data_IF_934337086491
#
_entry.id   IF_934337086491
#
_cell.length_a   1.000
_cell.length_b   1.000
_cell.length_c   1.000
_cell.angle_alpha   90.00
_cell.angle_beta   90.00
_cell.angle_gamma   90.00
#
_symmetry.space_group_name_H-M   'P 1'
#
loop_
_entity.id
_entity.type
_entity.pdbx_description
1 polymer ?
#
# COMPACT_ATOMS: atom_id res chain seq x y z
N UNK A 1 26.84 -7.74 50.84
CA UNK A 1 27.09 -7.03 49.61
C UNK A 1 25.79 -6.99 48.49
N UNK A 2 24.58 -6.14 48.17
CA UNK A 2 24.11 -6.78 46.89
C UNK A 2 24.15 -6.43 46.31
N UNK A 3 23.91 -7.52 45.53
CA UNK A 3 24.21 -8.22 43.75
C UNK A 3 23.71 -6.99 43.04
N UNK A 4 24.63 -6.40 42.03
CA UNK A 4 24.42 -5.47 40.96
C UNK A 4 23.41 -6.03 39.99
N UNK A 5 22.08 -5.14 39.95
CA UNK A 5 21.22 -5.52 38.94
C UNK A 5 21.71 -5.63 37.83
N UNK A 6 21.97 -6.83 37.31
CA UNK A 6 22.42 -6.72 35.52
C UNK A 6 21.04 -6.99 34.37
N UNK A 7 21.05 -6.21 33.70
CA UNK A 7 20.13 -6.09 32.85
C UNK A 7 20.76 -6.00 31.30
N UNK A 8 19.95 -6.45 29.98
CA UNK A 8 20.39 -5.93 28.64
C UNK A 8 19.52 -4.47 28.81
N UNK A 9 20.01 -3.97 27.91
CA UNK A 9 19.57 -2.68 26.83
C UNK A 9 18.84 -3.09 25.79
N UNK A 10 17.29 -3.20 25.72
CA UNK A 10 16.77 -3.16 24.09
C UNK A 10 16.74 -1.74 23.72
N UNK A 11 17.08 -1.54 22.66
CA UNK A 11 17.40 -0.51 21.94
C UNK A 11 16.05 0.05 21.21
N UNK A 12 16.29 -1.30 20.17
CA UNK A 12 15.39 -1.51 19.16
C UNK A 12 15.10 -3.01 18.89
N UNK A 13 13.33 -3.32 18.25
CA UNK A 13 13.45 -4.87 18.09
C UNK A 13 12.78 -4.66 16.60
N UNK A 14 13.60 -5.41 16.04
CA UNK A 14 12.93 -5.48 14.18
C UNK A 14 12.13 -6.92 13.82
N UNK A 15 10.91 -6.87 14.04
CA UNK A 15 10.44 -8.54 13.08
C UNK A 15 10.59 -8.61 11.59
N UNK A 16 10.88 -9.31 10.86
CA UNK A 16 10.67 -9.71 9.59
C UNK A 16 9.97 -10.62 9.51
N UNK A 17 8.28 -10.88 9.41
CA UNK A 17 7.45 -12.00 8.95
C UNK A 17 8.01 -11.99 7.50
N UNK A 18 8.32 -13.64 8.12
CA UNK A 18 9.16 -14.53 6.55
C UNK A 18 8.21 -14.38 5.52
N UNK A 19 6.97 -14.47 5.10
CA UNK A 19 5.99 -14.89 4.18
C UNK A 19 6.00 -13.78 2.91
N UNK A 20 5.76 -12.54 3.50
CA UNK A 20 6.06 -11.31 2.51
C UNK A 20 7.15 -10.36 3.04
N UNK A 21 7.89 -10.37 4.24
CA UNK A 21 9.12 -9.98 3.93
C UNK A 21 9.04 -8.65 4.64
N UNK A 22 7.65 -8.15 5.22
CA UNK A 22 7.43 -6.87 5.91
C UNK A 22 7.98 -6.86 7.37
N UNK A 23 8.73 -5.52 7.38
CA UNK A 23 9.12 -5.41 8.44
C UNK A 23 8.24 -4.79 9.73
N UNK A 24 8.49 -5.14 10.91
CA UNK A 24 7.77 -4.26 12.05
C UNK A 24 8.77 -3.13 12.94
N UNK A 25 9.20 -3.06 13.44
CA UNK A 25 9.79 -2.04 14.09
C UNK A 25 9.16 -1.59 15.70
N UNK A 26 9.82 -1.76 16.43
CA UNK A 26 9.72 -1.75 18.06
C UNK A 26 11.04 -0.62 18.63
N UNK A 27 10.42 0.45 18.82
CA UNK A 27 11.04 1.07 19.50
C UNK A 27 11.08 1.43 21.19
N UNK A 28 12.18 0.21 21.42
CA UNK A 28 11.56 -0.13 23.10
C UNK A 28 12.42 0.55 24.12
N UNK A 29 13.52 1.14 23.38
CA UNK A 29 14.46 1.68 24.66
C UNK A 29 14.22 1.22 26.11
N UNK A 30 14.38 -0.29 26.39
CA UNK A 30 13.73 -0.59 27.54
C UNK A 30 15.25 -1.21 28.26
N UNK A 31 15.04 -1.17 29.42
CA UNK A 31 16.12 -2.52 30.39
C UNK A 31 15.19 -3.92 30.54
N UNK A 32 16.03 -5.04 30.32
CA UNK A 32 15.14 -5.81 30.26
C UNK A 32 16.31 -7.06 31.25
N UNK A 33 15.66 -7.50 32.00
CA UNK A 33 15.80 -8.59 33.26
C UNK A 33 16.88 -8.97 32.57
N UNK A 34 18.00 -9.44 33.32
CA UNK A 34 18.40 -10.89 32.93
C UNK A 34 17.87 -12.40 33.67
N UNK A 35 17.06 -11.81 34.64
CA UNK A 35 16.53 -12.50 35.46
C UNK A 35 14.73 -12.87 34.91
N UNK A 36 14.66 -14.25 34.79
CA UNK A 36 13.08 -14.98 34.09
C UNK A 36 12.36 -14.20 35.64
N UNK A 37 11.57 -13.81 35.79
CA UNK A 37 10.01 -14.18 36.68
C UNK A 37 8.87 -14.52 36.28
N UNK A 38 8.45 -15.25 36.60
CA UNK A 38 6.72 -15.85 35.75
C UNK A 38 5.87 -14.77 35.96
N UNK A 39 5.29 -14.33 34.38
CA UNK A 39 4.22 -13.42 34.76
C UNK A 39 5.32 -11.67 34.17
N UNK A 40 6.26 -11.65 33.87
CA UNK A 40 7.04 -10.80 33.57
C UNK A 40 6.97 -10.63 32.28
N UNK A 41 6.13 -9.52 31.14
CA UNK A 41 6.47 -9.17 29.92
C UNK A 41 6.29 -7.61 30.08
N UNK A 42 6.97 -6.98 28.79
CA UNK A 42 7.09 -5.65 27.93
C UNK A 42 6.14 -5.84 27.16
N UNK A 43 5.15 -4.82 27.07
CA UNK A 43 4.48 -4.42 25.49
C UNK A 43 5.00 -2.69 25.13
N UNK A 44 5.47 -3.28 23.87
CA UNK A 44 6.04 -1.87 23.28
C UNK A 44 4.81 -1.97 21.48
N UNK A 45 4.73 -0.39 21.44
CA UNK A 45 3.67 -0.14 20.25
C UNK A 45 4.56 -0.40 18.83
N UNK A 46 4.33 -0.95 17.69
CA UNK A 46 4.75 -0.85 16.85
C UNK A 46 4.80 0.79 16.36
N UNK A 47 6.33 1.08 15.88
CA UNK A 47 6.47 2.58 15.98
C UNK A 47 6.26 2.68 14.48
N UNK A 48 6.86 1.90 13.38
CA UNK A 48 6.93 1.58 11.99
C UNK A 48 6.40 0.45 11.30
N UNK A 49 5.95 0.20 10.13
CA UNK A 49 5.63 -0.56 9.65
C UNK A 49 6.60 -0.46 8.25
N UNK A 50 7.08 -1.10 7.81
CA UNK A 50 7.71 -1.29 6.32
C UNK A 50 6.95 -2.99 5.29
N UNK A 51 6.04 -2.14 4.63
CA UNK A 51 5.38 -2.76 3.81
C UNK A 51 6.43 -3.43 2.69
N UNK A 52 6.41 -4.68 2.39
CA UNK A 52 7.11 -5.51 1.00
C UNK A 52 6.27 -4.94 -0.40
N UNK A 53 7.15 -5.27 -1.63
CA UNK A 53 6.40 -4.85 -2.14
C UNK A 53 5.35 -6.22 -2.59
N UNK A 54 5.99 -7.18 -2.47
CA UNK A 54 4.82 -8.36 -2.60
C UNK A 54 3.66 -7.99 -1.24
N UNK A 55 3.96 -7.27 -0.53
CA UNK A 55 2.50 -6.80 0.17
C UNK A 55 1.10 -6.07 -0.10
N UNK A 56 2.53 -4.95 -0.88
CA UNK A 56 1.64 -4.17 -1.67
C UNK A 56 1.05 -4.59 -3.19
N UNK A 57 1.79 -5.02 -3.68
CA UNK A 57 1.01 -6.09 -4.91
C UNK A 57 -0.01 -6.57 -4.60
N UNK A 58 -0.03 -7.30 -3.63
CA UNK A 58 -1.26 -8.18 -2.95
C UNK A 58 -2.48 -7.09 -2.77
N UNK A 59 -2.20 -5.59 -2.36
CA UNK A 59 -3.11 -4.93 -1.72
C UNK A 59 -3.63 -4.28 -3.14
N UNK A 60 -2.71 -4.17 -3.97
CA UNK A 60 -3.24 -3.93 -5.33
C UNK A 60 -4.47 -4.91 -6.10
N UNK A 61 -5.55 -5.31 -5.51
CA UNK A 61 -6.59 -6.02 -6.52
C UNK A 61 -6.77 -5.45 -7.23
N UNK A 62 -6.75 -6.08 -8.88
CA UNK A 62 -7.18 -5.73 -9.67
C UNK A 62 -9.22 -5.07 -9.82
N UNK A 63 -9.15 -3.75 -10.05
CA UNK A 63 -10.57 -3.77 -10.24
C UNK A 63 -10.73 -3.13 -11.19
N UNK A 64 -12.40 -3.64 -12.08
CA UNK A 64 -12.68 -3.66 -12.93
C UNK A 64 -13.68 -2.51 -13.10
N UNK A 65 -13.46 -1.26 -14.06
CA UNK A 65 -14.01 0.26 -14.14
C UNK A 65 -14.97 -0.45 -14.92
N UNK A 66 -16.53 0.39 -15.24
CA UNK A 66 -17.38 0.82 -16.12
C UNK A 66 -16.83 2.37 -16.42
N UNK A 67 -16.74 2.70 -18.02
CA UNK A 67 -16.67 4.15 -18.44
C UNK A 67 -17.79 4.49 -19.11
N UNK A 68 -18.59 4.79 -18.87
CA UNK A 68 -19.64 5.63 -19.89
C UNK A 68 -18.94 6.83 -20.41
N UNK A 69 -19.06 7.11 -21.70
CA UNK A 69 -18.40 8.21 -22.56
C UNK A 69 -19.88 8.47 -23.08
N UNK A 70 -20.40 10.14 -23.26
CA UNK A 70 -21.03 10.45 -23.77
C UNK A 70 -21.00 11.86 -24.57
N UNK A 71 -20.92 11.69 -26.37
CA UNK A 71 -20.72 13.07 -26.71
C UNK A 71 -21.90 13.66 -26.72
N UNK A 72 -21.02 15.19 -26.86
CA UNK A 72 -22.11 16.27 -26.87
C UNK A 72 -23.31 16.13 -28.20
N UNK A 73 -24.59 16.56 -28.43
CA UNK A 73 -25.19 16.75 -29.58
C UNK A 73 -25.12 17.62 -30.26
N UNK A 74 -24.59 19.05 -29.85
CA UNK A 74 -24.26 19.98 -31.01
C UNK A 74 -23.17 19.90 -32.08
N UNK A 75 -23.27 20.87 -33.70
CA UNK A 75 -22.89 20.78 -33.84
C UNK A 75 -21.18 20.90 -33.90
N UNK A 76 -20.01 19.84 -34.40
CA UNK A 76 -18.64 19.77 -34.45
C UNK A 76 -18.27 19.21 -32.44
N UNK A 77 -19.21 18.08 -31.99
CA UNK A 77 -18.95 17.44 -30.82
C UNK A 77 -18.26 16.20 -30.94
N UNK A 78 -18.22 15.48 -31.93
CA UNK A 78 -17.42 14.57 -32.80
C UNK A 78 -16.31 14.67 -32.64
N UNK A 79 -15.04 14.19 -32.48
CA UNK A 79 -13.56 13.82 -32.98
C UNK A 79 -13.19 12.38 -33.56
N UNK A 80 -12.14 12.73 -35.04
CA UNK A 80 -11.49 11.21 -34.71
C UNK A 80 -10.12 11.60 -33.94
N UNK A 81 -10.07 12.06 -33.32
CA UNK A 81 -8.48 11.81 -32.21
C UNK A 81 -8.86 10.69 -31.75
N UNK A 82 -7.35 9.91 -31.07
CA UNK A 82 -7.27 8.92 -30.65
C UNK A 82 -7.49 9.31 -28.86
N UNK A 83 -8.37 8.77 -28.66
CA UNK A 83 -9.09 9.38 -27.46
C UNK A 83 -8.45 8.27 -25.53
N UNK A 84 -7.63 9.02 -24.91
CA UNK A 84 -7.35 8.31 -23.96
C UNK A 84 -8.19 8.43 -22.77
N UNK A 85 -7.75 7.25 -21.54
CA UNK A 85 -7.96 7.19 -20.03
C UNK A 85 -7.27 6.95 -18.67
N UNK A 86 -7.06 7.73 -17.95
CA UNK A 86 -5.87 7.69 -17.15
C UNK A 86 -6.78 7.73 -15.73
N UNK A 87 -7.41 6.80 -14.85
CA UNK A 87 -7.44 7.23 -13.54
C UNK A 87 -6.93 7.41 -12.45
N UNK A 88 -6.84 7.79 -11.90
CA UNK A 88 -5.62 8.47 -10.67
C UNK A 88 -6.55 8.22 -9.20
N UNK A 89 -6.05 7.40 -7.59
CA UNK A 89 -6.50 7.08 -6.92
C UNK A 89 -5.71 7.13 -5.76
N UNK A 90 -5.68 6.76 -4.65
CA UNK A 90 -4.49 6.79 -3.57
C UNK A 90 -3.38 5.83 -3.78
N UNK A 91 -3.60 4.67 -4.26
CA UNK A 91 -3.01 3.76 -4.12
C UNK A 91 -1.91 3.79 -5.98
N UNK A 92 -2.29 5.01 -6.72
CA UNK A 92 -1.90 5.43 -7.93
C UNK A 92 -2.33 5.26 -9.17
N UNK A 93 -2.31 5.30 -10.06
CA UNK A 93 -2.51 5.90 -11.44
C UNK A 93 -3.34 4.28 -12.71
N UNK A 94 -4.07 4.16 -13.20
CA UNK A 94 -4.79 3.34 -14.24
C UNK A 94 -3.40 2.63 -15.02
N UNK A 95 -2.61 3.78 -15.43
CA UNK A 95 -2.00 3.67 -16.75
C UNK A 95 -3.28 4.71 -17.81
N UNK A 96 -2.54 4.84 -18.65
CA UNK A 96 -3.01 5.60 -20.19
C UNK A 96 -3.86 4.39 -20.86
N UNK A 97 -5.00 4.61 -20.68
CA UNK A 97 -5.91 2.96 -21.77
C UNK A 97 -6.34 3.89 -22.90
N UNK A 98 -6.27 3.46 -23.26
CA UNK A 98 -7.01 3.98 -24.84
C UNK A 98 -8.60 3.40 -25.15
N UNK A 99 -9.53 4.13 -25.35
CA UNK A 99 -10.82 3.97 -25.62
C UNK A 99 -11.20 3.69 -27.09
N UNK A 100 -11.23 2.63 -27.41
CA UNK A 100 -11.35 1.80 -28.77
C UNK A 100 -12.52 0.79 -28.53
N UNK A 101 -12.91 0.72 -29.53
CA UNK A 101 -13.70 -0.96 -30.25
C UNK A 101 -13.56 -0.91 -31.66
N UNK A 102 -13.19 -2.41 -31.72
CA UNK A 102 -12.99 -2.57 -33.22
C UNK A 102 -14.15 -2.52 -33.93
N UNK A 103 -14.10 -1.94 -35.84
CA UNK A 103 -14.99 -1.88 -36.28
C UNK A 103 -16.16 -0.76 -36.13
N UNK A 104 -15.55 0.36 -34.65
CA UNK A 104 -16.98 1.25 -34.31
C UNK A 104 -15.93 2.61 -34.13
N UNK A 105 -16.53 3.24 -34.92
CA UNK A 105 -16.30 5.26 -34.67
C UNK A 105 -17.21 5.56 -33.16
N UNK A 106 -16.24 5.33 -32.29
CA UNK A 106 -16.86 6.03 -30.80
C UNK A 106 -16.88 7.07 -30.54
N UNK A 107 -16.59 8.22 -31.19
CA UNK A 107 -16.69 9.41 -30.27
C UNK A 107 -17.44 10.48 -31.18
N UNK A 108 -18.59 9.88 -32.15
CA UNK A 108 -19.25 10.90 -33.23
C UNK A 108 -20.24 11.42 -32.08
N UNK A 109 -21.04 12.55 -32.75
CA UNK A 109 -22.27 13.27 -31.85
C UNK A 109 -23.36 12.45 -31.88
N UNK A 110 -23.79 12.30 -30.60
CA UNK A 110 -24.96 11.24 -30.20
C UNK A 110 -25.42 11.77 -28.50
#
# INVERSE_FOLDING_TARGET
>A
TTKADVYWHAQEIIITEMELCNKYFFKCNAKIPLRNKRGDYKVFECAKVVESFASKARSLVPVKYEVIVVTGSEKGAGTDANVFITVFGINGDSGKRALKQKFRNLFERG
#
